data_IF_921375755180
#
_entry.id   IF_921375755180
#
_cell.length_a   1.000
_cell.length_b   1.000
_cell.length_c   1.000
_cell.angle_alpha   90.00
_cell.angle_beta   90.00
_cell.angle_gamma   90.00
#
_symmetry.space_group_name_H-M   'P 1'
#
loop_
_entity.id
_entity.type
_entity.pdbx_description
1 polymer ?
#
# COMPACT_ATOMS: atom_id res chain seq x y z
N UNK A 1 -16.66 -2.29 -3.90
CA UNK A 1 -16.04 -1.03 -3.97
C UNK A 1 -14.78 -0.68 -3.10
N UNK A 2 -13.56 0.05 -3.51
CA UNK A 2 -12.36 -0.18 -2.39
C UNK A 2 -12.70 1.09 -1.27
N UNK A 3 -12.64 0.89 -0.02
CA UNK A 3 -12.97 1.60 1.06
C UNK A 3 -11.51 2.01 0.96
N UNK A 4 -10.94 2.94 0.32
CA UNK A 4 -9.43 3.51 0.69
C UNK A 4 -9.29 4.67 1.33
N UNK A 5 -8.28 5.06 1.88
CA UNK A 5 -7.65 6.26 1.93
C UNK A 5 -6.96 7.07 1.53
N UNK A 6 -7.48 8.05 0.97
CA UNK A 6 -5.86 8.65 0.19
C UNK A 6 -6.84 10.10 0.14
N UNK A 7 -5.75 11.00 -0.65
CA UNK A 7 -6.90 12.68 -1.38
C UNK A 7 -7.74 12.51 -2.12
N UNK A 8 -8.78 12.98 -2.21
CA UNK A 8 -9.70 12.92 -3.59
C UNK A 8 -8.66 13.05 -5.10
N UNK A 9 -8.54 12.07 -6.14
CA UNK A 9 -8.01 11.49 -7.15
C UNK A 9 -6.56 11.32 -6.85
N UNK A 10 -6.15 11.02 -5.54
CA UNK A 10 -4.85 11.02 -5.64
C UNK A 10 -4.33 9.56 -5.71
N UNK A 11 -2.69 9.57 -6.43
CA UNK A 11 -1.93 8.47 -7.33
C UNK A 11 -2.47 7.56 -6.92
N UNK A 12 -2.26 6.93 -5.74
CA UNK A 12 -2.54 5.68 -4.90
C UNK A 12 -3.12 5.53 -3.63
N UNK A 13 -4.49 4.42 -3.65
CA UNK A 13 -5.05 4.30 -3.00
C UNK A 13 -4.91 3.46 -1.64
N UNK A 14 -4.97 3.56 -0.30
CA UNK A 14 -4.39 2.71 0.31
C UNK A 14 -5.78 1.94 1.47
N UNK A 15 -5.22 0.38 1.25
CA UNK A 15 -6.78 -0.19 1.57
C UNK A 15 -6.64 -1.20 2.35
N UNK A 16 -7.31 -1.82 3.70
CA UNK A 16 -6.98 -3.35 3.85
C UNK A 16 -7.33 -4.39 3.10
N UNK A 17 -6.31 -4.88 3.72
CA UNK A 17 -6.37 -6.49 2.53
C UNK A 17 -7.01 -7.52 3.18
N UNK A 18 -8.30 -8.04 2.37
CA UNK A 18 -8.60 -9.01 3.14
C UNK A 18 -9.15 -10.31 2.17
N UNK A 19 -8.77 -9.66 0.64
CA UNK A 19 -8.83 -11.13 -0.38
C UNK A 19 -7.71 -10.62 -1.20
N UNK A 20 -7.24 -11.61 -1.96
CA UNK A 20 -6.58 -11.62 -3.42
C UNK A 20 -7.15 -10.25 -4.18
N UNK A 21 -6.36 -9.69 -5.09
CA UNK A 21 -6.87 -8.59 -5.70
C UNK A 21 -6.09 -8.72 -6.98
N UNK A 22 -6.97 -9.12 -8.28
CA UNK A 22 -6.35 -9.27 -9.59
C UNK A 22 -8.06 -8.89 -10.72
N UNK A 23 -7.71 -9.10 -11.92
CA UNK A 23 -8.46 -8.98 -12.90
C UNK A 23 -9.86 -9.41 -12.26
N UNK A 24 -11.37 -8.90 -11.75
CA UNK A 24 -12.19 -9.94 -11.77
C UNK A 24 -12.08 -9.49 -10.10
N UNK A 25 -11.50 -9.28 -9.40
CA UNK A 25 -11.46 -8.72 -7.87
C UNK A 25 -10.50 -7.54 -7.24
N UNK A 26 -11.64 -6.78 -6.15
CA UNK A 26 -10.65 -5.86 -5.64
C UNK A 26 -10.06 -6.51 -4.33
N UNK A 27 -8.95 -5.16 -3.57
CA UNK A 27 -8.45 -5.76 -2.68
C UNK A 27 -8.87 -6.19 -1.58
N UNK A 28 -10.67 -5.78 -1.29
CA UNK A 28 -11.47 -5.45 0.00
C UNK A 28 -12.90 -5.58 -0.17
N UNK A 29 -13.03 -6.67 -0.21
CA UNK A 29 -14.71 -7.22 -0.29
C UNK A 29 -15.74 -7.76 1.39
N UNK A 30 -16.61 -6.77 1.81
CA UNK A 30 -17.01 -7.50 3.22
C UNK A 30 -17.49 -8.88 3.40
N UNK A 31 -18.07 -9.42 1.78
CA UNK A 31 -18.51 -10.40 2.18
C UNK A 31 -17.61 -11.91 1.91
N UNK A 32 -16.69 -11.71 1.71
CA UNK A 32 -15.21 -13.35 1.40
C UNK A 32 -14.66 -13.20 2.66
N UNK A 33 -14.37 -12.36 3.32
CA UNK A 33 -13.73 -13.12 4.59
C UNK A 33 -13.10 -11.56 5.60
N UNK A 34 -13.38 -11.95 7.06
CA UNK A 34 -13.51 -10.90 8.18
C UNK A 34 -11.83 -11.00 8.46
N UNK A 35 -11.13 -11.52 8.25
CA UNK A 35 -9.46 -11.41 8.35
C UNK A 35 -8.73 -10.86 7.53
N UNK A 36 -7.88 -10.29 8.11
CA UNK A 36 -6.74 -9.33 7.66
C UNK A 36 -5.69 -10.02 7.08
N UNK A 37 -5.05 -9.95 5.93
CA UNK A 37 -4.41 -10.31 5.20
C UNK A 37 -2.53 -9.22 5.07
N UNK A 38 -3.22 -8.06 5.06
CA UNK A 38 -1.63 -6.74 4.94
C UNK A 38 -2.84 -5.79 4.74
N UNK A 39 -2.33 -4.84 4.21
CA UNK A 39 -2.72 -3.25 3.68
C UNK A 39 -2.06 -3.44 1.95
N UNK A 40 -2.78 -2.64 1.18
CA UNK A 40 -2.47 -2.70 0.00
C UNK A 40 -2.40 -1.02 -0.63
N UNK A 41 -1.47 -0.29 -1.13
CA UNK A 41 -1.78 0.62 -2.17
C UNK A 41 -1.92 0.23 -3.55
N UNK A 42 -3.35 0.54 -3.88
CA UNK A 42 -3.87 0.08 -5.15
C UNK A 42 -4.20 1.17 -6.05
N UNK A 43 -3.96 1.14 -7.15
CA UNK A 43 -4.49 1.83 -8.50
C UNK A 43 -5.12 1.21 -9.50
N UNK A 44 -5.81 0.01 -9.00
CA UNK A 44 -6.92 -0.70 -9.84
C UNK A 44 -8.29 0.09 -9.61
N UNK A 45 -8.74 0.51 -10.72
CA UNK A 45 -9.99 1.64 -10.76
C UNK A 45 -11.32 0.96 -10.74
N UNK A 46 -11.53 -0.39 -10.75
CA UNK A 46 -12.62 -1.25 -10.83
C UNK A 46 -12.35 -2.86 -10.73
N UNK A 47 -13.73 -3.56 -10.43
CA UNK A 47 -12.98 -5.12 -10.28
C UNK A 47 -13.42 -5.45 -11.89
N UNK A 48 -13.52 -4.98 -12.98
CA UNK A 48 -13.14 -5.92 -14.03
C UNK A 48 -11.75 -5.05 -14.17
N UNK A 49 -11.45 -4.33 -14.13
CA UNK A 49 -9.79 -3.44 -14.46
C UNK A 49 -9.16 -4.65 -13.23
N UNK A 50 -7.18 -4.57 -13.96
CA UNK A 50 -6.04 -5.07 -13.44
C UNK A 50 -5.66 -3.68 -12.19
N UNK A 51 -4.52 -4.71 -11.47
CA UNK A 51 -4.23 -3.68 -11.00
C UNK A 51 -2.67 -3.42 -11.59
N UNK A 52 -1.91 -2.36 -11.21
CA UNK A 52 -1.08 -1.71 -11.52
C UNK A 52 0.06 -1.42 -10.56
N UNK A 53 1.08 -2.34 -10.68
CA UNK A 53 2.02 -2.06 -9.40
C UNK A 53 1.83 -1.54 -8.06
N UNK A 54 0.99 -2.64 -7.53
CA UNK A 54 0.89 -2.06 -6.25
C UNK A 54 2.19 -2.46 -5.01
N UNK A 55 1.90 -1.70 -4.03
CA UNK A 55 2.55 -2.16 -2.62
C UNK A 55 1.82 -2.65 -1.41
N UNK A 56 2.08 -3.38 -0.73
CA UNK A 56 1.81 -4.18 0.21
C UNK A 56 2.45 -4.27 1.37
N UNK A 57 2.23 -3.84 2.81
CA UNK A 57 2.48 -3.75 4.09
C UNK A 57 1.95 -4.63 4.98
N UNK A 58 2.56 -5.45 5.52
CA UNK A 58 2.53 -6.59 6.75
C UNK A 58 2.36 -6.64 8.13
N UNK A 59 1.82 -6.48 8.88
CA UNK A 59 2.53 -6.48 10.55
C UNK A 59 2.21 -7.86 10.59
N UNK A 60 3.52 -8.14 11.38
CA UNK A 60 3.05 -9.42 11.79
C UNK A 60 4.07 -9.88 13.14
N UNK A 61 3.86 -11.36 13.76
CA UNK A 61 4.74 -11.72 14.68
C UNK A 61 4.79 -13.29 14.74
N UNK A 62 6.13 -13.42 15.02
CA UNK A 62 7.36 -14.37 14.95
C UNK A 62 7.29 -14.85 16.36
N UNK A 63 7.75 -16.42 16.29
CA UNK A 63 8.20 -16.78 17.96
C UNK A 63 9.70 -17.48 17.46
N UNK A 64 10.32 -17.14 18.68
CA UNK A 64 11.72 -17.62 18.62
C UNK A 64 12.74 -17.43 17.27
N UNK A 65 12.95 -18.29 16.68
CA UNK A 65 13.34 -18.66 14.98
C UNK A 65 12.76 -18.59 13.87
N UNK A 66 11.05 -18.70 14.06
CA UNK A 66 9.88 -18.49 12.66
C UNK A 66 10.61 -17.32 11.72
N UNK A 67 10.56 -17.79 10.79
CA UNK A 67 10.21 -17.43 9.76
C UNK A 67 9.06 -16.31 9.28
N UNK A 68 9.06 -15.19 8.47
CA UNK A 68 8.46 -13.84 8.47
C UNK A 68 7.07 -14.70 8.37
N UNK A 69 5.90 -14.87 8.12
CA UNK A 69 4.92 -15.37 7.21
C UNK A 69 4.64 -13.89 6.26
N UNK A 70 4.95 -15.10 4.98
CA UNK A 70 4.71 -14.67 3.67
C UNK A 70 3.57 -15.14 2.93
N UNK A 71 3.06 -16.22 3.27
CA UNK A 71 2.53 -17.22 2.85
C UNK A 71 0.78 -16.08 2.78
N UNK A 72 0.04 -16.48 1.40
CA UNK A 72 -1.40 -15.72 1.63
C UNK A 72 -2.08 -16.17 3.14
N UNK A 73 -2.66 -17.54 3.26
CA UNK A 73 -3.18 -18.19 4.21
C UNK A 73 -2.35 -18.00 5.79
N UNK A 74 -0.79 -18.37 5.76
CA UNK A 74 -0.15 -17.93 6.73
C UNK A 74 -0.38 -16.92 7.31
N UNK A 75 -0.53 -15.26 7.08
CA UNK A 75 -0.40 -14.14 7.28
C UNK A 75 -1.55 -13.42 7.56
N UNK A 76 -2.58 -14.24 7.62
CA UNK A 76 -4.49 -14.06 8.16
C UNK A 76 -4.15 -13.47 9.49
N UNK A 77 -4.54 -12.42 9.75
CA UNK A 77 -4.91 -12.11 11.00
C UNK A 77 -6.24 -11.67 11.25
N UNK A 78 -7.02 -12.32 12.50
CA UNK A 78 -8.55 -12.06 12.93
C UNK A 78 -8.56 -10.73 13.24
N UNK A 79 -8.99 -9.74 13.43
CA UNK A 79 -9.27 -8.54 13.88
C UNK A 79 -10.29 -9.03 15.09
N UNK A 80 -9.51 -7.91 16.34
CA UNK A 80 -9.95 -8.07 17.67
C UNK A 80 -11.77 -7.02 17.25
N UNK A 81 -12.96 -7.91 18.25
CA UNK A 81 -13.71 -7.53 18.04
C UNK A 81 -14.10 -5.46 18.27
N UNK A 82 -15.01 -5.15 17.84
CA UNK A 82 -15.27 -3.75 17.16
C UNK A 82 -14.13 -2.82 17.67
N UNK A 83 -13.18 -3.22 16.92
CA UNK A 83 -11.58 -2.25 16.86
C UNK A 83 -11.66 -1.62 15.48
N UNK A 84 -12.26 -1.93 14.21
CA UNK A 84 -11.93 -1.52 13.36
C UNK A 84 -12.68 -0.57 12.77
N UNK A 85 -12.08 0.73 12.33
CA UNK A 85 -12.38 2.26 12.13
C UNK A 85 -12.48 2.67 10.66
N UNK A 86 -13.66 2.98 9.83
CA UNK A 86 -13.25 3.40 8.49
C UNK A 86 -13.13 5.11 8.35
N UNK A 87 -12.41 6.29 8.06
CA UNK A 87 -12.68 7.54 7.98
C UNK A 87 -11.77 7.88 6.30
N UNK A 88 -12.40 9.10 5.93
CA UNK A 88 -12.26 9.48 4.81
C UNK A 88 -10.79 9.94 4.46
N UNK A 89 -10.14 10.15 5.63
CA UNK A 89 -8.36 9.90 5.87
C UNK A 89 -7.88 9.36 6.58
N UNK A 90 -8.50 8.09 7.16
CA UNK A 90 -7.84 7.10 8.11
C UNK A 90 -8.45 5.98 8.14
N UNK A 91 -7.60 5.08 8.33
CA UNK A 91 -8.22 3.57 8.88
C UNK A 91 -7.10 2.96 10.22
N UNK A 92 -8.30 2.61 11.27
CA UNK A 92 -7.44 1.85 12.42
C UNK A 92 -8.23 0.61 12.16
N UNK A 93 -7.64 -0.53 12.34
CA UNK A 93 -7.78 -1.77 13.38
C UNK A 93 -6.52 -2.44 14.70
N UNK A 94 -7.07 -3.16 15.24
CA UNK A 94 -6.46 -3.77 16.04
C UNK A 94 -6.68 -5.41 15.66
N UNK A 95 -5.21 -6.23 15.53
CA UNK A 95 -5.09 -8.05 14.59
C UNK A 95 -4.73 -8.56 15.96
N UNK A 96 -5.32 -9.72 15.71
CA UNK A 96 -4.44 -10.66 17.19
C UNK A 96 -3.66 -11.41 16.20
N UNK A 97 -2.26 -10.69 16.99
CA UNK A 97 -0.97 -11.43 16.75
C UNK A 97 -0.67 -13.24 16.90
N UNK A 98 -1.39 -13.36 17.64
CA UNK A 98 -1.00 -14.38 18.35
C UNK A 98 -0.21 -15.01 19.35
N UNK A 99 -0.01 -15.84 20.04
CA UNK A 99 0.80 -15.69 21.26
C UNK A 99 0.59 -14.82 22.38
N UNK A 100 -0.68 -14.29 22.67
CA UNK A 100 -0.80 -13.38 23.53
C UNK A 100 -0.31 -11.82 23.29
N UNK A 101 -0.85 -11.88 21.72
CA UNK A 101 -0.17 -10.37 21.16
C UNK A 101 -1.37 -9.24 20.34
N UNK A 102 -1.10 -8.28 20.75
CA UNK A 102 -2.25 -7.63 19.68
C UNK A 102 -1.20 -7.01 19.07
N UNK A 103 -1.70 -6.23 17.62
CA UNK A 103 -1.32 -5.22 16.97
C UNK A 103 -1.92 -4.00 16.72
N UNK A 104 -2.12 -2.77 16.85
CA UNK A 104 -3.10 -1.81 16.80
C UNK A 104 -2.38 -1.08 15.69
N UNK A 105 -2.72 -1.10 14.44
CA UNK A 105 -2.48 -0.78 12.86
C UNK A 105 -3.44 1.28 13.25
N UNK A 106 -2.83 1.78 12.82
CA UNK A 106 -3.22 3.02 11.90
C UNK A 106 -2.71 3.38 11.33
N UNK A 107 -3.57 3.99 10.01
CA UNK A 107 -2.97 4.20 8.73
C UNK A 107 -3.63 5.22 8.05
N UNK A 108 -2.82 6.29 7.81
CA UNK A 108 -3.34 7.69 7.04
C UNK A 108 -2.17 7.66 5.44
N UNK A 109 -2.95 8.65 4.43
CA UNK A 109 -2.39 8.56 3.51
C UNK A 109 -2.40 10.25 2.46
N UNK A 110 -1.47 10.53 1.90
CA UNK A 110 -1.63 11.20 0.49
C UNK A 110 -1.90 10.95 -0.32
N UNK A 111 -1.33 11.72 -1.45
CA UNK A 111 -1.95 11.41 -2.74
C UNK A 111 -0.82 10.21 -3.33
N UNK A 112 0.89 10.36 -3.03
CA UNK A 112 1.73 9.80 -3.20
C UNK A 112 2.56 8.84 -2.38
N UNK A 113 2.19 9.40 -0.77
CA UNK A 113 2.55 8.30 0.06
C UNK A 113 1.50 7.95 1.32
N UNK A 114 2.14 7.29 1.72
CA UNK A 114 1.09 6.61 2.86
C UNK A 114 2.29 6.82 4.41
N UNK A 115 1.46 6.54 5.13
CA UNK A 115 1.73 6.81 6.91
C UNK A 115 0.76 5.92 7.87
N UNK A 116 1.95 4.43 8.15
CA UNK A 116 1.32 3.88 9.47
C UNK A 116 2.33 3.89 10.93
N UNK A 117 1.22 3.89 11.66
CA UNK A 117 1.98 3.50 12.88
C UNK A 117 1.12 2.03 13.20
N UNK A 118 2.22 1.28 13.97
CA UNK A 118 2.26 -0.19 14.01
C UNK A 118 2.35 0.03 15.75
N UNK A 119 1.85 -0.54 16.69
CA UNK A 119 1.62 -0.61 18.13
C UNK A 119 1.50 -2.14 18.20
N UNK A 120 2.88 -2.68 19.01
CA UNK A 120 2.80 -4.44 19.83
C UNK A 120 2.27 -4.13 20.80
N UNK A 121 1.35 -4.72 21.32
CA UNK A 121 1.38 -5.19 22.80
C UNK A 121 1.39 -7.10 23.22
N UNK A 122 1.97 -7.08 24.06
CA UNK A 122 2.64 -8.41 24.20
C UNK A 122 2.06 -8.63 25.70
N UNK A 123 0.89 -9.63 25.71
CA UNK A 123 0.33 -9.51 27.41
C UNK A 123 1.19 -10.66 27.95
N UNK A 124 1.71 -11.77 27.80
CA UNK A 124 2.96 -12.57 28.35
C UNK A 124 3.73 -12.71 27.91
N UNK A 125 5.12 -13.14 28.53
CA UNK A 125 6.40 -12.69 27.59
C UNK A 125 6.86 -14.07 27.62
N UNK A 126 5.42 -14.92 27.05
CA UNK A 126 5.77 -16.43 26.64
C UNK A 126 6.40 -16.54 25.02
N UNK A 127 7.25 -17.23 25.26
CA UNK A 127 8.60 -16.91 23.50
C UNK A 127 9.05 -15.87 23.51
N UNK A 128 10.12 -16.01 22.68
CA UNK A 128 10.65 -15.00 22.19
C UNK A 128 10.18 -14.17 21.02
N UNK A 129 8.96 -13.56 21.13
CA UNK A 129 7.96 -12.78 20.24
C UNK A 129 8.77 -11.76 19.51
N UNK A 130 9.00 -11.51 18.45
CA UNK A 130 9.81 -10.83 17.48
C UNK A 130 8.01 -10.12 16.80
N UNK A 131 8.16 -8.82 16.76
CA UNK A 131 7.23 -8.32 15.91
C UNK A 131 8.22 -8.03 14.65
N UNK A 132 7.41 -7.96 13.70
CA UNK A 132 7.67 -7.84 12.04
C UNK A 132 6.96 -6.46 11.70
N UNK A 133 7.79 -6.26 10.20
CA UNK A 133 6.77 -5.76 9.48
C UNK A 133 7.35 -5.70 7.75
N UNK A 134 6.46 -6.79 6.86
CA UNK A 134 7.51 -7.20 5.76
C UNK A 134 5.99 -6.44 4.39
N UNK A 135 7.10 -6.38 3.80
CA UNK A 135 6.76 -5.44 2.30
C UNK A 135 6.59 -6.69 1.09
N UNK A 136 5.68 -6.99 0.91
CA UNK A 136 5.71 -7.88 -0.75
C UNK A 136 5.89 -6.57 -1.57
N UNK A 137 6.95 -7.22 -2.44
CA UNK A 137 7.26 -6.06 -3.76
C UNK A 137 6.48 -6.57 -4.72
N UNK A 138 6.94 -7.81 -5.43
CA UNK A 138 6.52 -8.74 -6.42
C UNK A 138 5.69 -10.23 -6.21
N UNK A 139 4.12 -9.71 -5.89
CA UNK A 139 3.36 -10.85 -5.58
C UNK A 139 3.00 -11.77 -7.04
N UNK A 140 2.83 -13.23 -6.80
CA UNK A 140 1.73 -13.89 -7.57
C UNK A 140 0.62 -12.98 -7.50
N UNK A 141 0.33 -12.72 -9.08
CA UNK A 141 -1.03 -12.45 -9.43
C UNK A 141 -1.52 -12.95 -10.58
N UNK A 142 -2.81 -13.01 -11.30
CA UNK A 142 -3.51 -13.47 -11.96
C UNK A 142 -3.54 -13.04 -13.30
N UNK A 143 -3.51 -13.34 -14.57
CA UNK A 143 -3.93 -13.11 -15.75
C UNK A 143 -5.48 -13.83 -15.98
N UNK A 144 -6.43 -13.31 -16.73
CA UNK A 144 -7.84 -13.46 -17.01
C UNK A 144 -7.72 -13.67 -18.55
N UNK A 145 -8.03 -14.34 -18.85
CA UNK A 145 -8.26 -14.96 -20.60
C UNK A 145 -9.60 -15.17 -21.34
N UNK A 146 -10.39 -14.86 -22.53
CA UNK A 146 -11.60 -15.48 -22.88
C UNK A 146 -11.55 -16.86 -22.70
N UNK A 147 -12.82 -16.36 -21.92
CA UNK A 147 -13.58 -18.26 -21.55
C UNK A 147 -13.21 -18.64 -20.14
N UNK A 148 -13.41 -17.80 -18.67
CA UNK A 148 -13.14 -17.64 -17.66
C UNK A 148 -11.52 -18.58 -17.28
N UNK A 149 -10.74 -18.11 -17.85
CA UNK A 149 -9.26 -19.15 -17.52
C UNK A 149 -8.68 -18.07 -16.71
N UNK A 150 -8.01 -18.55 -15.95
CA UNK A 150 -7.31 -17.74 -14.71
C UNK A 150 -6.26 -18.48 -14.83
N UNK A 151 -4.50 -17.98 -14.79
CA UNK A 151 -3.27 -18.28 -15.34
C UNK A 151 -2.55 -17.32 -14.09
N UNK A 152 -1.83 -18.22 -13.39
CA UNK A 152 -0.89 -17.53 -12.44
C UNK A 152 0.01 -16.63 -13.59
N UNK A 153 0.43 -15.41 -13.11
CA UNK A 153 1.59 -14.25 -13.34
C UNK A 153 2.58 -14.03 -12.21
N UNK A 154 4.01 -13.92 -12.31
CA UNK A 154 4.94 -13.51 -11.48
C UNK A 154 5.37 -12.03 -12.35
N UNK A 155 5.18 -11.23 -11.92
CA UNK A 155 5.87 -9.79 -12.17
C UNK A 155 7.50 -9.64 -11.21
N UNK A 156 8.07 -9.12 -12.01
CA UNK A 156 9.40 -9.17 -11.45
C UNK A 156 9.71 -8.13 -10.81
N UNK A 157 9.74 -7.87 -9.27
CA UNK A 157 10.66 -7.20 -8.07
C UNK A 157 11.75 -6.71 -8.30
N UNK A 158 12.43 -5.58 -7.67
CA UNK A 158 13.40 -5.45 -7.23
C UNK A 158 13.41 -4.78 -5.59
N UNK A 159 14.52 -5.07 -4.84
CA UNK A 159 14.29 -4.69 -3.57
C UNK A 159 15.94 -3.97 -3.16
N UNK A 160 16.23 -3.31 -2.69
CA UNK A 160 17.11 -2.60 -1.85
C UNK A 160 16.90 -2.41 -0.42
N UNK A 161 17.45 -2.72 0.46
CA UNK A 161 17.56 -2.53 2.03
C UNK A 161 18.97 -1.44 2.32
N UNK A 162 18.57 -0.18 2.86
CA UNK A 162 19.77 0.50 3.58
C UNK A 162 19.63 0.86 4.75
N UNK A 163 20.64 0.75 5.55
CA UNK A 163 20.61 1.16 7.29
C UNK A 163 20.69 2.93 7.20
N UNK A 164 20.07 3.43 7.68
CA UNK A 164 19.75 4.79 8.16
C UNK A 164 20.29 5.07 9.55
N UNK A 165 20.84 6.38 9.64
CA UNK A 165 21.70 6.96 11.04
C UNK A 165 20.42 6.38 12.28
N UNK A 166 19.19 7.18 11.56
CA UNK A 166 17.51 6.92 12.16
C UNK A 166 16.87 5.86 12.00
N UNK A 167 17.35 4.60 11.52
CA UNK A 167 16.43 3.65 11.22
C UNK A 167 16.51 2.88 9.97
N UNK A 168 15.66 2.38 9.28
CA UNK A 168 15.92 1.81 7.76
C UNK A 168 15.60 1.64 6.52
N UNK A 169 15.39 1.81 5.44
CA UNK A 169 14.75 2.32 4.72
C UNK A 169 15.04 1.07 3.36
N UNK A 170 13.32 0.68 3.09
CA UNK A 170 13.12 -0.46 1.78
C UNK A 170 13.14 0.24 0.62
N UNK A 171 13.59 0.19 -0.27
CA UNK A 171 13.34 0.56 -1.55
C UNK A 171 13.02 -0.83 -2.30
N UNK A 172 12.04 0.06 -3.47
CA UNK A 172 12.06 -1.28 -4.96
C UNK A 172 10.66 -0.93 -5.59
N UNK A 173 10.35 -1.88 -6.48
CA UNK A 173 10.27 -2.08 -7.51
C UNK A 173 9.14 -3.09 -7.96
N UNK A 174 8.26 -2.67 -9.12
CA UNK A 174 7.67 -4.09 -9.62
C UNK A 174 7.27 -3.51 -10.69
N UNK A 175 7.23 -4.62 -11.92
CA UNK A 175 6.33 -4.30 -13.08
C UNK A 175 4.84 -5.20 -13.49
N UNK A 176 4.50 -5.45 -11.63
CA UNK A 176 3.05 -5.81 -12.30
C UNK A 176 1.65 -5.20 -13.07
N UNK A 177 1.76 -5.21 -14.23
CA UNK A 177 0.66 -5.08 -15.10
C UNK A 177 -0.22 -5.88 -15.50
N UNK A 178 -1.65 -5.76 -14.50
CA UNK A 178 -2.53 -7.00 -14.72
C UNK A 178 -2.85 -6.87 -15.98
N UNK A 179 -2.94 -5.78 -16.61
CA UNK A 179 -4.16 -5.29 -18.00
C UNK A 179 -3.21 -4.96 -19.10
N UNK A 180 -1.96 -5.34 -19.10
CA UNK A 180 -1.05 -5.36 -20.10
C UNK A 180 -1.73 -5.60 -21.46
N UNK A 181 -2.43 -6.58 -21.54
CA UNK A 181 -3.23 -7.34 -22.59
C UNK A 181 -4.42 -6.85 -23.17
N UNK A 182 -4.86 -5.59 -22.28
CA UNK A 182 -6.08 -4.68 -23.11
C UNK A 182 -5.41 -3.41 -23.37
N UNK A 183 -4.10 -3.30 -23.22
CA UNK A 183 -3.55 -2.02 -23.71
C UNK A 183 -3.52 -2.34 -25.37
N UNK A 184 -3.89 -1.09 -26.37
CA UNK A 184 -3.19 -0.86 -27.64
C UNK A 184 -2.64 -1.88 -27.93
N UNK A 185 -2.22 -2.60 -29.08
CA UNK A 185 -1.01 -3.32 -29.52
C UNK A 185 0.23 -2.19 -29.88
N UNK A 186 -0.62 -0.79 -30.78
CA UNK A 186 0.39 0.04 -30.96
C UNK A 186 1.35 0.53 -30.37
N UNK A 187 1.09 0.12 -28.71
CA UNK A 187 1.93 0.79 -27.60
C UNK A 187 2.06 -0.11 -26.39
N UNK A 188 1.70 -1.09 -26.54
CA UNK A 188 2.15 -2.61 -25.93
C UNK A 188 3.55 -2.65 -25.74
N UNK A 189 4.02 -2.32 -26.82
CA UNK A 189 6.19 -2.58 -26.82
C UNK A 189 6.64 -1.46 -25.73
N UNK A 190 6.30 -0.64 -25.81
CA UNK A 190 6.23 0.73 -24.81
C UNK A 190 5.92 0.14 -23.32
N UNK A 191 4.64 -0.42 -22.85
CA UNK A 191 3.66 -0.49 -21.70
C UNK A 191 4.45 -1.33 -20.98
N UNK A 192 4.91 -2.22 -21.90
CA UNK A 192 5.82 -3.08 -21.13
C UNK A 192 7.03 -2.90 -20.11
N UNK A 193 7.60 -1.83 -20.29
CA UNK A 193 8.84 -1.07 -19.79
C UNK A 193 8.19 -0.28 -18.30
N UNK A 194 6.65 -0.65 -18.06
CA UNK A 194 6.12 -0.40 -17.14
C UNK A 194 6.75 -0.48 -15.40
N UNK A 195 7.01 0.12 -14.54
CA UNK A 195 7.23 -0.48 -13.71
C UNK A 195 6.91 0.92 -12.31
N UNK A 196 6.39 0.24 -11.15
CA UNK A 196 6.01 0.83 -10.49
C UNK A 196 7.32 1.10 -9.51
N UNK A 197 7.56 2.24 -8.39
CA UNK A 197 8.62 2.48 -7.35
C UNK A 197 7.58 2.51 -6.34
N UNK A 198 9.03 2.12 -4.94
CA UNK A 198 8.48 2.82 -3.69
C UNK A 198 9.90 2.63 -2.77
N UNK A 199 9.63 3.40 -2.01
CA UNK A 199 10.59 3.66 -0.59
C UNK A 199 9.89 3.73 0.46
N UNK A 200 10.30 3.25 1.63
CA UNK A 200 9.36 3.07 2.77
C UNK A 200 10.87 3.00 3.70
N UNK A 201 10.64 4.16 4.78
CA UNK A 201 11.09 4.42 5.81
C UNK A 201 10.82 4.07 7.31
N UNK A 202 11.57 3.38 7.78
CA UNK A 202 10.96 2.67 9.33
C UNK A 202 11.54 3.96 10.47
N UNK A 203 10.50 4.10 11.59
CA UNK A 203 11.40 4.76 12.57
C UNK A 203 10.66 3.72 13.58
N UNK A 204 11.74 3.42 14.62
CA UNK A 204 11.28 3.06 15.66
C UNK A 204 12.76 3.21 16.47
N UNK A 205 12.53 2.51 18.20
CA UNK A 205 13.80 2.57 19.11
C UNK A 205 14.00 1.62 19.80
N UNK A 206 15.51 0.91 19.40
CA UNK A 206 15.70 -0.46 20.33
C UNK A 206 17.12 -0.08 20.91
N UNK A 207 17.21 -1.34 21.67
CA UNK A 207 18.55 -1.07 22.41
C UNK A 207 19.22 -2.78 21.99
N UNK A 208 18.52 -3.48 21.52
CA UNK A 208 19.15 -5.21 21.07
C UNK A 208 19.18 -5.36 19.04
N UNK A 209 19.20 -4.36 18.69
CA UNK A 209 19.59 -4.79 17.17
C UNK A 209 17.93 -5.20 16.61
N UNK A 210 18.01 -5.12 15.57
CA UNK A 210 17.00 -5.69 15.11
C UNK A 210 17.83 -6.36 13.41
N UNK A 211 16.53 -7.64 12.93
CA UNK A 211 17.10 -8.11 11.98
C UNK A 211 16.18 -7.45 10.56
N UNK A 212 16.94 -7.63 9.52
CA UNK A 212 15.96 -7.38 8.16
C UNK A 212 16.87 -8.43 6.73
N UNK A 213 16.07 -8.43 5.82
CA UNK A 213 16.08 -9.31 5.03
C UNK A 213 15.51 -9.55 3.59
N UNK A 214 15.42 -10.27 2.61
CA UNK A 214 14.34 -10.19 1.41
C UNK A 214 14.15 -12.03 1.77
N UNK A 215 12.73 -11.82 1.40
CA UNK A 215 12.01 -12.91 1.11
C UNK A 215 11.81 -13.20 -0.73
N UNK A 216 12.06 -14.65 -1.26
CA UNK A 216 12.06 -14.81 -2.26
C UNK A 216 11.10 -15.99 -2.61
N UNK A 217 9.67 -16.13 -3.20
CA UNK A 217 9.29 -17.62 -2.75
C UNK A 217 8.98 -18.27 -1.33
N UNK A 218 9.06 -19.16 -1.22
CA UNK A 218 9.02 -20.14 0.09
C UNK A 218 10.76 -19.34 1.19
N UNK A 219 11.61 -18.70 0.32
CA UNK A 219 13.11 -18.49 0.81
C UNK A 219 12.80 -17.32 1.86
N UNK A 220 13.69 -17.30 2.68
CA UNK A 220 14.00 -16.33 3.57
C UNK A 220 15.45 -16.00 3.48
N UNK A 221 16.07 -14.86 2.70
CA UNK A 221 17.52 -14.28 3.23
C UNK A 221 18.17 -13.32 4.15
N UNK A 222 18.11 -13.86 5.24
CA UNK A 222 18.52 -13.08 6.62
C UNK A 222 19.80 -12.14 6.14
N UNK A 223 19.41 -10.98 6.32
CA UNK A 223 20.81 -9.91 6.21
C UNK A 223 21.04 -9.48 4.48
N UNK A 224 20.49 -9.98 3.62
CA UNK A 224 19.99 -9.74 2.57
C UNK A 224 19.48 -8.62 2.58
N UNK A 225 20.54 -7.68 1.36
CA UNK A 225 20.46 -6.13 1.39
C UNK A 225 19.42 -5.91 0.11
N UNK A 226 19.70 -6.88 -0.96
CA UNK A 226 19.00 -6.51 -2.65
C UNK A 226 18.64 -7.81 -3.09
N UNK A 227 17.65 -7.78 -3.69
CA UNK A 227 16.93 -8.90 -4.16
C UNK A 227 16.37 -8.34 -5.21
N UNK A 228 16.07 -9.59 -6.07
CA UNK A 228 15.56 -9.04 -7.89
C UNK A 228 14.91 -10.65 -8.08
N UNK A 229 13.64 -10.51 -8.57
CA UNK A 229 12.49 -11.61 -9.70
C UNK A 229 11.29 -11.68 -9.10
N UNK A 230 10.87 -12.97 -9.22
CA UNK A 230 9.46 -13.20 -8.40
C UNK A 230 9.03 -13.11 -7.59
N UNK A 231 7.56 -13.05 -6.50
CA UNK A 231 7.24 -13.48 -5.35
C UNK A 231 8.45 -12.75 -4.76
N UNK A 232 8.98 -11.32 -4.75
CA UNK A 232 9.66 -11.03 -4.32
C UNK A 232 9.71 -10.10 -2.94
N UNK A 233 9.93 -9.76 -1.92
CA UNK A 233 9.98 -9.56 -0.44
C UNK A 233 10.32 -8.52 0.35
N UNK A 234 10.29 -8.36 1.25
CA UNK A 234 11.60 -7.53 2.36
C UNK A 234 11.25 -7.37 3.75
N UNK A 235 11.46 -7.08 4.78
CA UNK A 235 11.12 -7.79 6.06
C UNK A 235 11.93 -6.71 7.04
N UNK A 236 11.50 -6.27 8.20
CA UNK A 236 12.72 -5.67 9.27
C UNK A 236 11.55 -6.61 10.37
N UNK A 237 12.50 -7.13 10.97
CA UNK A 237 12.48 -7.68 12.10
C UNK A 237 13.11 -7.57 13.54
N UNK A 238 11.61 -6.97 14.96
CA UNK A 238 12.21 -6.23 15.88
C UNK A 238 12.18 -7.32 17.09
N UNK A 239 13.24 -6.88 18.44
CA UNK A 239 13.43 -7.30 19.42
C UNK A 239 12.01 -7.38 20.35
N UNK A 240 11.43 -7.89 21.03
CA UNK A 240 10.30 -7.98 21.74
C UNK A 240 9.88 -6.52 22.54
N UNK A 241 11.44 -5.77 23.02
CA UNK A 241 10.99 -4.50 23.44
C UNK A 241 10.20 -3.46 22.30
N UNK A 242 10.24 -3.81 21.22
CA UNK A 242 9.85 -2.56 20.06
C UNK A 242 8.20 -2.86 20.05
N UNK A 243 8.05 -1.62 20.90
CA UNK A 243 6.22 -1.88 20.53
C UNK A 243 5.66 -0.91 19.78
N UNK A 244 6.68 0.22 19.12
CA UNK A 244 6.10 1.02 18.45
C UNK A 244 7.11 1.48 17.01
N UNK A 245 6.63 1.03 16.06
CA UNK A 245 7.24 1.30 14.83
C UNK A 245 6.65 2.16 13.62
N UNK A 246 6.69 3.10 13.54
CA UNK A 246 6.28 4.03 12.17
C UNK A 246 6.69 3.77 10.84
N UNK A 247 5.94 3.41 9.93
CA UNK A 247 6.34 3.41 8.66
C UNK A 247 5.97 4.39 7.43
N UNK A 248 6.97 5.14 6.94
CA UNK A 248 5.69 6.38 5.37
C UNK A 248 6.75 5.86 4.42
N UNK A 249 5.80 5.57 3.79
CA UNK A 249 5.90 4.87 2.24
C UNK A 249 5.41 5.85 1.31
N UNK A 250 6.69 6.48 0.46
CA UNK A 250 6.27 7.33 -1.03
C UNK A 250 6.66 6.13 -2.47
N UNK A 251 5.15 6.12 -3.14
CA UNK A 251 5.23 5.60 -4.39
C UNK A 251 5.52 6.37 -5.74
N UNK A 252 5.96 6.01 -6.48
CA UNK A 252 6.09 6.76 -7.83
C UNK A 252 6.37 5.98 -9.04
N UNK A 253 5.90 6.16 -10.19
CA UNK A 253 6.07 5.66 -11.53
C UNK A 253 7.24 5.66 -12.01
N UNK A 254 7.79 6.98 -11.90
CA UNK A 254 9.19 7.73 -12.68
C UNK A 254 10.18 6.95 -12.16
N UNK A 255 10.36 6.66 -10.60
CA UNK A 255 12.27 6.35 -10.41
C UNK A 255 11.79 5.85 -9.10
N UNK A 256 12.36 5.20 -8.32
CA UNK A 256 12.83 5.16 -6.67
C UNK A 256 13.52 7.18 -6.22
N UNK A 257 14.62 7.50 -6.87
CA UNK A 257 15.05 8.74 -6.32
C UNK A 257 13.53 9.68 -6.43
N UNK A 258 12.53 9.45 -7.61
CA UNK A 258 11.21 9.78 -7.11
C UNK A 258 10.24 9.68 -6.00
N UNK A 259 10.38 8.48 -5.83
CA UNK A 259 9.48 7.75 -4.66
C UNK A 259 10.00 8.34 -3.63
N UNK A 260 10.87 8.29 -3.06
CA UNK A 260 12.01 9.17 -2.06
C UNK A 260 11.22 10.68 -1.57
N UNK A 261 11.43 11.23 -3.06
CA UNK A 261 10.89 12.79 -2.95
C UNK A 261 9.42 13.13 -2.75
N UNK A 262 8.76 12.35 -3.24
CA UNK A 262 7.22 12.44 -2.99
C UNK A 262 6.60 11.99 -1.56
N UNK A 263 7.48 10.67 -0.50
CA UNK A 263 7.87 10.56 0.61
C UNK A 263 8.03 11.71 1.15
N UNK A 264 9.44 12.59 1.11
CA UNK A 264 9.89 13.47 1.59
C UNK A 264 8.95 14.93 1.28
N UNK A 265 8.19 15.23 0.34
CA UNK A 265 7.08 16.22 0.25
C UNK A 265 6.13 15.80 1.05
N UNK A 266 5.46 14.92 0.65
CA UNK A 266 3.98 14.67 1.12
C UNK A 266 3.90 14.52 2.69
N UNK A 267 4.95 13.71 3.33
CA UNK A 267 4.86 13.11 4.63
C UNK A 267 6.37 12.98 4.98
N UNK A 268 7.38 14.48 5.28
CA UNK A 268 8.55 14.74 6.02
C UNK A 268 8.56 14.09 7.26
N UNK A 269 10.24 13.54 7.11
CA UNK A 269 10.85 13.32 8.42
C UNK A 269 10.01 13.52 9.97
N UNK A 270 9.87 12.94 10.89
CA UNK A 270 9.15 13.72 12.26
C UNK A 270 7.26 14.34 11.69
N UNK A 271 6.95 13.83 11.09
CA UNK A 271 5.20 14.57 10.86
C UNK A 271 4.97 13.60 11.92
N UNK A 272 3.62 13.64 12.48
CA UNK A 272 2.86 12.97 13.07
C UNK A 272 1.71 12.22 12.30
N UNK A 273 0.98 11.02 12.41
CA UNK A 273 0.31 10.28 11.46
C UNK A 273 -1.33 11.02 11.78
N UNK A 274 -1.63 11.95 12.91
CA UNK A 274 -2.35 12.88 12.97
C UNK A 274 -1.97 14.11 12.27
N UNK A 275 -1.12 14.78 11.66
CA UNK A 275 -1.10 15.59 10.50
C UNK A 275 -1.31 15.10 9.55
N UNK A 276 -0.90 14.13 9.15
CA UNK A 276 -1.16 13.38 7.70
C UNK A 276 -2.93 12.96 7.78
N UNK A 277 -3.33 12.40 8.72
CA UNK A 277 -5.11 12.50 8.71
C UNK A 277 -5.44 13.51 9.04
N UNK A 278 -5.39 14.74 9.25
CA UNK A 278 -5.96 16.56 9.53
C UNK A 278 -5.63 17.08 7.96
N UNK A 279 -4.61 16.18 7.23
CA UNK A 279 -4.33 17.43 6.12
C UNK A 279 -5.29 16.36 4.95
N UNK A 280 -5.70 15.27 4.66
CA UNK A 280 -6.55 14.15 3.94
C UNK A 280 -7.81 14.73 4.46
N UNK A 281 -8.41 15.03 5.61
CA UNK A 281 -9.74 14.77 5.81
C UNK A 281 -9.52 16.58 5.34
N UNK A 282 -8.70 17.50 5.71
CA UNK A 282 -8.55 18.74 5.11
C UNK A 282 -8.62 18.99 3.20
N UNK A 283 -8.31 17.97 2.70
CA UNK A 283 -8.48 18.17 1.12
C UNK A 283 -9.77 17.55 0.79
N UNK A 284 -10.27 16.54 1.67
CA UNK A 284 -11.89 15.88 1.91
C UNK A 284 -13.01 17.05 1.76
N UNK A 285 -13.00 17.74 3.06
CA UNK A 285 -13.78 18.94 3.46
C UNK A 285 -13.68 20.18 2.05
N UNK A 286 -12.55 20.28 1.63
CA UNK A 286 -12.51 21.37 0.51
C UNK A 286 -13.26 20.94 -0.93
N UNK A 287 -13.43 19.79 -0.86
CA UNK A 287 -14.28 19.25 -2.33
C UNK A 287 -15.47 18.90 -1.34
N UNK A 288 -16.01 18.19 -0.42
CA UNK A 288 -17.11 17.44 -0.09
C UNK A 288 -18.31 19.28 0.56
N UNK A 289 -17.21 20.15 0.91
CA UNK A 289 -17.73 20.90 1.77
C UNK A 289 -18.41 22.26 0.40
N UNK A 290 -18.36 22.31 -0.92
CA UNK A 290 -19.08 22.94 -1.64
C UNK A 290 -20.33 22.49 -2.18
N UNK A 291 -20.59 21.56 -1.54
CA UNK A 291 -22.14 20.69 -1.44
C UNK A 291 -22.82 21.26 -0.02
N UNK A 292 -24.33 22.34 0.12
CA UNK A 292 -25.24 21.35 1.02
C UNK A 292 -26.02 21.54 0.92
N UNK A 293 -26.53 20.16 2.07
CA UNK A 293 -27.24 18.75 1.18
C UNK A 293 -28.62 19.88 1.93
N UNK A 294 -29.91 20.19 2.03
CA UNK A 294 -31.36 19.99 2.75
C UNK A 294 -31.85 19.21 2.56
N UNK A 295 -31.80 18.25 4.02
CA UNK A 295 -32.07 17.11 4.02
C UNK A 295 -33.10 17.14 5.61
N UNK A 296 -34.08 16.25 6.13
CA UNK A 296 -33.89 15.65 7.45
C UNK A 296 -33.86 14.67 7.45
N UNK A 297 -33.37 13.64 6.47
CA UNK A 297 -32.94 12.23 6.61
C UNK A 297 -31.63 12.36 6.15
N UNK A 298 -31.34 11.45 7.40
CA UNK A 298 -29.65 11.60 7.81
C UNK A 298 -28.90 10.55 6.21
N UNK A 299 -30.12 9.45 5.89
CA UNK A 299 -29.64 8.32 5.44
C UNK A 299 -29.35 8.55 3.68
N UNK A 300 -30.35 9.74 3.52
CA UNK A 300 -30.18 10.28 2.57
C UNK A 300 -28.72 11.01 2.35
N UNK A 301 -28.54 12.13 3.33
CA UNK A 301 -27.34 13.15 3.84
C UNK A 301 -26.07 11.96 3.63
N UNK A 302 -25.96 10.68 4.25
CA UNK A 302 -25.25 9.59 4.06
C UNK A 302 -25.16 9.19 2.67
N UNK A 303 -25.71 9.09 1.97
CA UNK A 303 -26.04 8.25 0.98
C UNK A 303 -25.21 9.03 -0.43
N UNK A 304 -25.67 10.64 -0.20
CA UNK A 304 -25.03 11.63 -0.91
C UNK A 304 -23.82 11.78 -1.02
N UNK A 305 -23.15 12.07 0.44
CA UNK A 305 -21.61 12.26 0.72
C UNK A 305 -20.90 11.08 0.10
N UNK A 306 -21.31 9.71 0.41
CA UNK A 306 -20.63 8.82 0.53
C UNK A 306 -20.53 8.31 -1.79
N UNK A 307 -21.61 9.28 -2.08
CA UNK A 307 -21.40 9.29 -3.54
C UNK A 307 -20.84 10.52 -4.44
N UNK A 308 -20.97 11.19 -3.54
CA UNK A 308 -19.50 12.22 -4.15
C UNK A 308 -18.04 11.71 -3.65
N UNK A 309 -18.07 11.54 -2.39
CA UNK A 309 -16.55 10.85 -2.03
C UNK A 309 -16.28 9.91 -3.27
N UNK A 310 -16.87 8.50 -3.89
CA UNK A 310 -16.91 7.98 -4.64
C UNK A 310 -16.50 8.33 -6.23
N UNK A 311 -17.32 9.56 -6.50
CA UNK A 311 -17.23 10.15 -7.78
C UNK A 311 -15.47 10.87 -7.80
N UNK A 312 -15.29 11.13 -6.68
CA UNK A 312 -13.68 11.61 -6.59
C UNK A 312 -12.24 11.04 -6.58
N UNK A 313 -12.86 9.70 -6.94
CA UNK A 313 -12.05 8.87 -6.57
C UNK A 313 -10.91 8.67 -8.41
N UNK A 314 -11.53 8.56 -8.67
CA UNK A 314 -10.89 8.96 -10.06
C UNK A 314 -11.76 10.10 -11.44
N UNK A 315 -10.87 10.39 -12.91
CA UNK A 315 -9.33 9.70 -12.53
C UNK A 315 -8.52 10.27 -11.63
N UNK A 316 -6.81 9.60 -11.01
CA UNK A 316 -6.49 9.70 -10.59
C UNK A 316 -5.04 10.27 -10.82
N UNK A 317 -4.60 11.55 -10.83
CA UNK A 317 -3.38 12.35 -10.97
C UNK A 317 -2.20 11.20 -10.67
N UNK A 318 -1.59 11.42 -11.77
CA UNK A 318 -0.20 10.55 -12.18
C UNK A 318 1.11 11.44 -12.48
N UNK A 319 0.88 12.81 -12.50
CA UNK A 319 1.93 13.62 -12.10
C UNK A 319 2.48 13.51 -11.25
N UNK A 320 3.83 13.83 -10.81
CA UNK A 320 4.48 14.40 -9.67
C UNK A 320 5.14 15.37 -9.92
N UNK A 321 5.57 16.14 -8.28
CA UNK A 321 6.34 17.18 -8.18
C UNK A 321 7.75 16.85 -8.59
N UNK A 322 8.73 18.01 -8.96
CA UNK A 322 9.80 17.46 -9.27
C UNK A 322 10.75 19.04 -8.18
N UNK A 323 11.78 19.13 -7.97
CA UNK A 323 12.38 19.90 -7.30
C UNK A 323 12.55 21.17 -7.80
N UNK A 324 12.04 21.39 -9.40
CA UNK A 324 12.04 22.84 -9.68
C UNK A 324 10.62 23.65 -10.21
N UNK A 325 9.77 22.85 -9.27
CA UNK A 325 8.27 23.03 -9.09
C UNK A 325 7.32 22.58 -10.06
N UNK A 326 8.43 21.68 -11.02
CA UNK A 326 7.58 21.07 -12.63
C UNK A 326 6.87 19.91 -11.93
N UNK A 327 6.23 19.61 -12.84
CA UNK A 327 5.07 18.53 -12.73
C UNK A 327 5.92 17.44 -13.97
N UNK A 328 5.92 16.21 -13.80
CA UNK A 328 6.18 15.54 -14.85
C UNK A 328 5.55 13.74 -14.55
N UNK A 329 5.51 13.35 -15.45
CA UNK A 329 4.69 12.01 -15.39
C UNK A 329 5.28 10.72 -16.02
N UNK A 330 5.54 9.57 -16.09
CA UNK A 330 6.09 8.70 -16.78
C UNK A 330 4.44 7.95 -17.21
N UNK A 331 4.89 8.33 -18.80
CA UNK A 331 4.14 7.35 -19.91
C UNK A 331 4.27 6.14 -20.39
N UNK A 332 3.16 5.29 -20.43
CA UNK A 332 3.50 3.87 -20.65
C UNK A 332 3.36 4.07 -21.85
N UNK A 333 3.01 4.98 -23.00
CA UNK A 333 2.36 5.12 -24.53
C UNK A 333 3.51 5.56 -24.88
N UNK A 334 4.02 6.19 -24.31
CA UNK A 334 5.36 6.36 -25.36
C UNK A 334 7.09 5.85 -24.13
N UNK A 335 6.55 5.00 -23.07
CA UNK A 335 8.16 4.72 -22.12
C UNK A 335 9.22 5.67 -22.01
N UNK A 336 8.32 7.27 -21.54
CA UNK A 336 8.90 8.01 -21.47
C UNK A 336 8.68 9.04 -20.16
N UNK A 337 9.36 9.89 -19.70
CA UNK A 337 8.90 10.89 -19.14
C UNK A 337 8.40 12.29 -19.80
N UNK A 338 7.64 13.00 -19.77
CA UNK A 338 7.25 14.00 -19.72
C UNK A 338 6.85 14.76 -18.84
N UNK A 339 7.14 16.32 -19.36
CA UNK A 339 6.39 17.63 -18.73
C UNK A 339 4.99 17.71 -18.96
N UNK A 340 4.29 18.38 -17.27
CA UNK A 340 2.76 18.60 -17.41
C UNK A 340 2.08 17.52 -16.59
N UNK A 341 0.94 17.84 -16.32
CA UNK A 341 -0.24 17.23 -15.43
C UNK A 341 -0.87 16.38 -16.66
N UNK A 342 -1.05 15.15 -15.88
CA UNK A 342 -1.75 13.84 -16.43
C UNK A 342 -3.05 13.30 -15.19
N UNK A 343 -3.42 12.22 -15.79
CA UNK A 343 -4.16 11.76 -15.25
C UNK A 343 -4.48 10.31 -15.33
N UNK A 344 -4.86 9.01 -15.17
CA UNK A 344 -5.01 8.11 -15.51
C UNK A 344 -6.48 7.24 -14.89
N UNK A 345 -6.74 6.12 -15.06
CA UNK A 345 -8.05 5.63 -14.39
C UNK A 345 -9.22 5.68 -15.16
N UNK A 346 -9.67 6.02 -16.45
CA UNK A 346 -10.40 6.86 -16.88
C UNK A 346 -11.26 5.63 -17.40
N UNK A 347 -12.59 5.61 -17.32
CA UNK A 347 -13.83 5.13 -17.93
C UNK A 347 -14.87 5.88 -18.85
N UNK A 348 -14.66 5.72 -20.06
CA UNK A 348 -15.59 7.16 -21.07
C UNK A 348 -16.38 6.54 -21.96
N UNK A 349 -16.72 5.49 -21.63
CA UNK A 349 -17.69 4.44 -22.53
C UNK A 349 -18.98 5.31 -22.41
#
# INVERSE_FOLDING_TARGET
MIPSVSYPFGTVRWVVQNQKNFVSATPFNYSTSDKVHGFIGTRQPAVWMGENAPIGIVPGISTGTEAVKTDWDARAMDKVADSEEFGIGHYAVRLDGGNDTTIQVNMSATSKAAHFVFNFTIYDAKANVRPYIWIPVARESVKYYPGDIYEPYFPNGTVNIVSLKAGIEICGSSDEFDDLMLVPISVQLNARNFRGWFCARFNFTTSGGYDYGVTQGKGIHEGALEGQGTELGAYVRFPSNVTWVEVRIGTSMISASQARYNLEDEIPEGQAIDDTRRMANTKWAEKLGRFEVETTAEDVKMIFYTSVWRGMQYPYEVAESSSDSKKHYYSAFTNSVHEGESYSGYSIW
#
